data_IF_384490051923
#
_entry.id   IF_384490051923
#
_cell.length_a   1.000
_cell.length_b   1.000
_cell.length_c   1.000
_cell.angle_alpha   90.00
_cell.angle_beta   90.00
_cell.angle_gamma   90.00
#
_symmetry.space_group_name_H-M   'P 1'
#
loop_
_entity.id
_entity.type
_entity.pdbx_description
1 polymer ?
#
# COMPACT_ATOMS: atom_id res chain seq x y z
N UNK A 1 -26.82 -26.55 16.89
CA UNK A 1 -26.75 -24.74 17.37
C UNK A 1 -25.59 -24.00 15.48
N UNK A 2 -25.93 -22.86 15.77
CA UNK A 2 -25.42 -22.39 13.88
C UNK A 2 -24.22 -22.81 13.72
N UNK A 3 -23.23 -22.71 14.81
CA UNK A 3 -21.79 -22.68 14.49
C UNK A 3 -21.41 -24.31 14.02
N UNK A 4 -22.09 -25.29 15.09
CA UNK A 4 -21.77 -26.64 14.20
C UNK A 4 -21.96 -26.73 12.82
N UNK A 5 -22.96 -26.43 12.00
CA UNK A 5 -23.37 -26.24 10.81
C UNK A 5 -22.40 -25.88 10.29
N UNK A 6 -21.47 -24.05 10.25
CA UNK A 6 -20.54 -23.80 9.40
C UNK A 6 -19.69 -24.39 9.70
N UNK A 7 -19.03 -25.32 10.66
CA UNK A 7 -17.66 -26.10 10.69
C UNK A 7 -18.10 -27.18 9.57
N UNK A 8 -19.05 -28.19 9.58
CA UNK A 8 -19.00 -29.27 9.04
C UNK A 8 -19.64 -28.95 7.72
N UNK A 9 -20.06 -27.63 7.01
CA UNK A 9 -20.37 -28.16 5.89
C UNK A 9 -19.12 -27.08 4.89
N UNK A 10 -18.10 -25.99 5.88
CA UNK A 10 -17.15 -25.36 5.47
C UNK A 10 -16.11 -26.06 4.52
N UNK A 11 -15.74 -25.60 3.33
CA UNK A 11 -14.83 -26.01 2.31
C UNK A 11 -13.77 -24.95 1.64
N UNK A 12 -12.51 -25.60 1.74
CA UNK A 12 -11.12 -24.67 1.60
C UNK A 12 -10.80 -23.97 0.60
N UNK A 13 -11.84 -24.12 -0.42
CA UNK A 13 -11.56 -22.69 -1.49
C UNK A 13 -12.62 -21.52 -1.49
N UNK A 14 -13.38 -21.66 -0.48
CA UNK A 14 -14.53 -20.07 -0.13
C UNK A 14 -13.82 -18.90 0.14
N UNK A 15 -12.61 -18.40 -0.64
CA UNK A 15 -11.49 -17.26 -0.43
C UNK A 15 -12.48 -16.01 -0.85
N UNK A 16 -13.26 -16.55 -2.10
CA UNK A 16 -14.17 -15.15 -2.48
C UNK A 16 -15.55 -14.83 -1.78
N UNK A 17 -15.90 -15.72 -1.38
CA UNK A 17 -16.91 -15.44 -0.92
C UNK A 17 -16.22 -14.81 0.51
N UNK A 18 -15.65 -15.37 1.26
CA UNK A 18 -14.90 -15.04 2.56
C UNK A 18 -14.25 -13.02 2.56
N UNK A 19 -13.84 -13.31 1.04
CA UNK A 19 -13.47 -11.72 0.62
C UNK A 19 -14.62 -11.15 0.62
N UNK A 20 -15.22 -11.42 -0.09
CA UNK A 20 -17.17 -10.50 -0.10
C UNK A 20 -17.71 -11.02 1.05
N UNK A 21 -17.94 -11.33 2.31
CA UNK A 21 -18.65 -11.42 3.09
C UNK A 21 -18.26 -10.18 4.22
N UNK A 22 -16.72 -10.05 4.10
CA UNK A 22 -15.73 -9.04 5.07
C UNK A 22 -16.59 -7.59 4.44
N UNK A 23 -16.76 -7.57 2.69
CA UNK A 23 -16.76 -5.85 2.17
C UNK A 23 -17.88 -4.70 3.22
N UNK A 24 -17.79 -3.77 2.65
CA UNK A 24 -18.48 -2.26 2.91
C UNK A 24 -18.45 -1.62 2.27
N UNK A 25 -17.66 -0.60 2.33
CA UNK A 25 -17.78 0.71 1.28
C UNK A 25 -17.24 0.05 -0.15
N UNK A 26 -16.25 -1.18 -0.13
CA UNK A 26 -15.48 -1.95 -1.10
C UNK A 26 -16.37 -1.91 -2.40
N UNK A 27 -15.99 -1.85 -3.40
CA UNK A 27 -16.74 -1.90 -4.63
C UNK A 27 -16.21 -3.24 -5.44
N UNK A 28 -15.07 -3.89 -5.07
CA UNK A 28 -14.47 -5.36 -5.38
C UNK A 28 -14.07 -6.04 -4.18
N UNK A 29 -14.47 -7.40 -4.49
CA UNK A 29 -13.10 -7.93 -2.87
C UNK A 29 -12.30 -8.40 -3.35
N UNK A 30 -11.35 -7.70 -2.29
CA UNK A 30 -9.82 -7.83 -2.85
C UNK A 30 -8.47 -9.40 -2.69
N UNK A 31 -8.26 -10.26 -3.21
CA UNK A 31 -7.60 -11.51 -2.92
C UNK A 31 -6.48 -11.18 -3.77
N UNK A 32 -5.08 -11.93 -2.84
CA UNK A 32 -3.90 -12.41 -3.76
C UNK A 32 -3.17 -13.78 -3.49
N UNK A 33 -2.93 -14.46 -4.23
CA UNK A 33 -2.38 -15.25 -3.78
C UNK A 33 -1.07 -15.45 -4.33
N UNK A 34 -0.17 -16.37 -3.96
CA UNK A 34 1.58 -16.67 -4.34
C UNK A 34 1.71 -18.03 -3.81
N UNK A 35 2.34 -18.83 -4.95
CA UNK A 35 2.60 -20.06 -4.39
C UNK A 35 4.33 -20.06 -4.33
N UNK A 36 5.16 -20.51 -3.71
CA UNK A 36 6.75 -20.32 -3.37
C UNK A 36 7.38 -21.57 -2.72
N UNK A 37 8.54 -21.99 -3.77
CA UNK A 37 9.48 -23.12 -2.96
C UNK A 37 9.56 -22.89 -1.47
N UNK A 38 9.54 -23.27 -0.26
CA UNK A 38 10.70 -24.02 0.96
C UNK A 38 10.75 -24.66 1.14
N UNK A 39 12.31 -24.92 1.18
CA UNK A 39 13.09 -25.84 0.85
C UNK A 39 12.40 -26.28 -0.58
N UNK A 40 12.47 -27.95 -0.64
CA UNK A 40 11.62 -28.38 -2.34
C UNK A 40 10.28 -28.29 -2.16
N UNK A 41 9.84 -28.53 -1.00
CA UNK A 41 8.54 -28.47 -1.17
C UNK A 41 7.30 -26.78 -1.49
N UNK A 42 6.86 -27.01 -2.35
CA UNK A 42 5.53 -25.52 -2.46
C UNK A 42 4.92 -25.31 -1.57
N UNK A 43 5.06 -24.21 -0.90
CA UNK A 43 3.87 -23.78 0.02
C UNK A 43 3.19 -22.33 -0.66
N UNK A 44 1.89 -22.20 0.06
CA UNK A 44 0.77 -21.35 -0.46
C UNK A 44 0.73 -20.12 0.43
N UNK A 45 0.49 -19.06 -0.32
CA UNK A 45 0.38 -18.17 0.76
C UNK A 45 -1.35 -17.32 -0.15
N UNK A 46 -1.90 -17.47 0.65
CA UNK A 46 -3.08 -16.92 0.11
C UNK A 46 -3.24 -15.64 1.53
N UNK A 47 -4.42 -14.55 1.10
CA UNK A 47 -4.57 -13.20 1.36
C UNK A 47 -6.18 -12.65 0.94
N UNK A 48 -6.74 -12.03 2.16
CA UNK A 48 -7.99 -11.15 1.49
C UNK A 48 -7.82 -9.99 2.18
N UNK A 49 -8.22 -8.56 1.73
CA UNK A 49 -8.38 -7.30 2.41
C UNK A 49 -9.58 -6.89 2.32
N UNK A 50 -10.01 -5.72 2.89
CA UNK A 50 -11.03 -4.93 3.09
C UNK A 50 -10.51 -3.69 3.08
N UNK A 51 -11.34 -2.40 3.04
CA UNK A 51 -10.94 -1.15 2.80
C UNK A 51 -11.31 -0.39 1.58
N UNK A 52 -11.95 1.02 1.70
CA UNK A 52 -12.12 2.03 0.61
C UNK A 52 -11.74 3.22 1.23
N UNK A 53 -13.17 3.37 2.49
CA UNK A 53 -12.79 4.70 3.12
C UNK A 53 -12.25 4.13 4.40
N UNK A 54 -11.48 5.59 5.36
CA UNK A 54 -11.08 5.46 6.54
C UNK A 54 -9.95 5.17 6.71
N UNK A 55 -8.43 5.05 5.69
CA UNK A 55 -7.54 4.28 5.44
C UNK A 55 -6.38 4.77 5.60
N UNK A 56 -5.52 5.11 7.10
CA UNK A 56 -4.60 5.72 7.05
C UNK A 56 -3.80 4.59 8.37
N UNK A 57 -3.14 4.05 7.73
CA UNK A 57 -2.97 2.47 8.86
C UNK A 57 -2.01 3.27 9.62
N UNK A 58 -1.61 3.69 10.43
CA UNK A 58 -0.58 3.40 11.81
C UNK A 58 -1.18 1.94 12.22
N UNK A 59 -1.65 1.42 11.61
CA UNK A 59 -2.92 0.64 12.11
C UNK A 59 -4.30 1.14 12.09
N UNK A 60 -5.03 1.49 11.42
CA UNK A 60 -6.29 2.18 11.57
C UNK A 60 -6.74 2.49 10.00
N UNK A 61 -7.28 2.50 9.30
CA UNK A 61 -8.59 0.87 8.97
C UNK A 61 -7.93 0.27 7.73
N UNK A 62 -8.09 -0.63 7.92
CA UNK A 62 -8.22 -2.34 7.23
C UNK A 62 -8.02 -3.95 7.46
N UNK A 63 -9.21 -4.39 7.52
CA UNK A 63 -9.31 -6.12 7.87
C UNK A 63 -8.46 -6.89 7.20
N UNK A 64 -7.48 -7.80 7.24
CA UNK A 64 -6.88 -8.52 5.89
C UNK A 64 -6.53 -9.46 6.83
N UNK A 65 -6.67 -10.96 6.23
CA UNK A 65 -6.51 -12.35 6.73
C UNK A 65 -5.60 -13.10 5.56
N UNK A 66 -3.99 -13.57 6.35
CA UNK A 66 -3.19 -14.04 5.63
C UNK A 66 -3.29 -15.94 6.04
N UNK A 67 -3.28 -16.56 4.98
CA UNK A 67 -2.96 -17.85 5.39
C UNK A 67 -2.08 -18.64 4.71
N UNK A 68 -1.48 -19.69 5.46
CA UNK A 68 -0.22 -20.40 4.27
C UNK A 68 -0.54 -22.05 5.05
N UNK A 69 0.61 -23.06 4.27
CA UNK A 69 0.43 -24.28 4.58
C UNK A 69 1.78 -24.37 4.64
N UNK A 70 2.93 -23.72 5.26
CA UNK A 70 3.99 -23.41 5.72
C UNK A 70 3.80 -23.73 6.95
N UNK A 71 5.32 -24.77 7.16
CA UNK A 71 5.50 -24.80 8.82
C UNK A 71 6.44 -23.84 9.25
N UNK A 72 5.95 -22.61 9.31
CA UNK A 72 6.52 -21.73 10.44
C UNK A 72 6.12 -21.20 11.46
N UNK A 73 6.71 -21.28 12.76
CA UNK A 73 6.08 -20.74 13.66
C UNK A 73 5.73 -19.59 14.02
N UNK A 74 4.59 -19.49 15.25
CA UNK A 74 3.98 -17.98 15.03
C UNK A 74 4.71 -17.13 15.64
N UNK A 75 5.89 -17.07 16.51
CA UNK A 75 7.10 -16.00 16.86
C UNK A 75 7.78 -15.94 15.14
N UNK A 76 7.98 -16.27 14.38
CA UNK A 76 8.52 -16.32 13.06
C UNK A 76 7.51 -15.39 11.80
N UNK A 77 6.43 -16.13 12.19
CA UNK A 77 4.69 -15.05 11.32
C UNK A 77 5.08 -13.84 12.03
N UNK A 78 4.86 -13.48 13.55
CA UNK A 78 4.65 -12.15 13.75
C UNK A 78 6.04 -11.42 13.11
N UNK A 79 7.36 -11.83 13.39
CA UNK A 79 8.97 -10.94 12.69
C UNK A 79 8.27 -10.46 11.21
N UNK A 80 7.76 -12.26 10.46
CA UNK A 80 7.80 -11.41 8.82
C UNK A 80 6.41 -10.73 8.85
N UNK A 81 5.33 -10.65 9.42
CA UNK A 81 4.08 -9.62 9.22
C UNK A 81 4.50 -8.24 9.35
N UNK A 82 4.99 -8.26 10.51
CA UNK A 82 5.63 -7.32 11.34
C UNK A 82 6.05 -6.12 9.92
N UNK A 83 7.61 -6.72 9.65
CA UNK A 83 8.43 -6.60 8.49
C UNK A 83 7.98 -6.23 7.50
N UNK A 84 6.84 -6.58 7.02
CA UNK A 84 5.99 -7.08 5.83
C UNK A 84 5.17 -5.37 5.74
N UNK A 85 4.26 -5.63 6.81
CA UNK A 85 3.12 -4.33 6.85
C UNK A 85 3.69 -2.78 6.83
N UNK A 86 4.43 -2.92 7.62
CA UNK A 86 5.24 -1.44 7.33
C UNK A 86 6.14 -1.02 6.45
N UNK A 87 5.90 -1.91 4.95
CA UNK A 87 6.12 -1.60 3.88
C UNK A 87 5.26 -1.57 2.81
N UNK A 88 4.56 -2.25 2.96
CA UNK A 88 2.35 -2.70 2.65
C UNK A 88 1.43 -1.30 3.18
N UNK A 89 0.90 -1.87 3.85
CA UNK A 89 -0.15 -1.40 4.58
C UNK A 89 0.09 -0.07 5.54
N UNK A 90 0.97 -0.20 6.34
CA UNK A 90 1.31 0.94 6.81
C UNK A 90 2.41 2.12 5.84
N UNK A 91 2.44 2.18 4.61
CA UNK A 91 2.76 2.42 3.29
C UNK A 91 1.60 2.92 2.31
N UNK A 92 -0.17 2.92 2.33
CA UNK A 92 -1.03 3.09 1.99
C UNK A 92 -1.94 4.46 2.63
N UNK A 93 -2.47 5.26 2.27
CA UNK A 93 -3.35 6.15 2.62
C UNK A 93 -4.31 6.84 1.67
N UNK A 94 -5.63 6.55 2.08
CA UNK A 94 -6.62 7.37 0.36
C UNK A 94 -7.00 8.77 1.56
N UNK A 95 -7.54 8.73 2.86
CA UNK A 95 -8.28 10.18 3.01
C UNK A 95 -7.31 10.65 4.39
N UNK A 96 -6.46 9.87 4.75
CA UNK A 96 -5.47 10.26 6.22
C UNK A 96 -6.12 10.06 7.27
N UNK A 97 -7.36 9.50 7.37
CA UNK A 97 -8.24 8.93 8.81
C UNK A 97 -7.64 7.92 9.31
N UNK A 98 -6.97 7.46 9.84
CA UNK A 98 -6.55 6.86 11.13
C UNK A 98 -7.52 6.05 11.69
N UNK A 99 -8.35 5.35 11.31
CA UNK A 99 -9.26 4.49 12.43
C UNK A 99 -9.10 3.85 13.94
N UNK A 100 -10.06 3.00 14.35
CA UNK A 100 -10.39 2.33 15.71
C UNK A 100 -9.75 1.14 15.65
N UNK A 101 -10.45 0.13 14.11
CA UNK A 101 -10.46 -1.47 14.20
C UNK A 101 -9.34 -2.37 13.41
N UNK A 102 -8.48 -1.84 13.39
CA UNK A 102 -7.26 -2.48 12.40
C UNK A 102 -6.81 -3.71 13.11
N UNK A 103 -7.05 -5.00 11.62
CA UNK A 103 -6.52 -6.35 12.28
C UNK A 103 -5.78 -6.86 11.10
N UNK A 104 -4.72 -7.39 11.38
CA UNK A 104 -4.32 -8.12 9.98
C UNK A 104 -3.46 -9.13 10.80
N UNK A 105 -4.14 -10.04 10.24
CA UNK A 105 -3.89 -11.56 10.62
C UNK A 105 -3.12 -12.82 10.11
N UNK A 106 -2.21 -13.07 10.29
CA UNK A 106 -1.46 -14.69 9.61
C UNK A 106 -1.51 -15.41 10.12
N UNK A 107 -1.94 -16.57 9.57
CA UNK A 107 -1.96 -18.03 9.69
C UNK A 107 -1.13 -18.95 9.11
N UNK A 108 -0.60 -19.95 10.11
CA UNK A 108 0.36 -21.15 9.43
C UNK A 108 -0.32 -22.26 9.49
N UNK A 109 -0.96 -23.25 8.91
CA UNK A 109 -1.32 -24.47 9.32
C UNK A 109 -0.71 -25.73 9.18
N UNK A 110 0.70 -25.94 8.50
CA UNK A 110 1.60 -26.48 8.77
C UNK A 110 1.61 -27.54 8.07
N UNK A 111 0.35 -27.51 7.20
CA UNK A 111 0.05 -28.74 6.40
C UNK A 111 1.05 -29.37 5.48
N UNK A 112 1.82 -28.39 4.76
CA UNK A 112 3.00 -28.79 3.94
C UNK A 112 4.33 -29.10 4.72
N UNK A 113 4.46 -29.92 5.83
CA UNK A 113 5.68 -30.12 6.16
C UNK A 113 5.09 -31.97 5.66
N UNK A 114 4.30 -32.30 5.37
CA UNK A 114 3.80 -33.66 4.82
C UNK A 114 4.14 -33.51 3.65
N UNK A 115 4.53 -32.58 2.39
CA UNK A 115 5.04 -32.88 1.72
C UNK A 115 6.59 -32.19 1.33
N UNK A 116 7.07 -32.52 2.42
CA UNK A 116 8.24 -32.13 2.60
C UNK A 116 8.82 -30.70 2.88
N UNK A 117 8.25 -29.73 2.93
CA UNK A 117 8.12 -28.44 3.82
C UNK A 117 9.28 -28.26 5.17
N UNK A 118 10.64 -27.92 4.96
CA UNK A 118 10.78 -27.76 6.40
C UNK A 118 10.55 -26.99 7.42
N UNK A 119 10.34 -27.19 8.46
CA UNK A 119 9.45 -26.42 9.72
C UNK A 119 10.75 -25.39 10.31
N UNK A 120 10.60 -24.22 10.29
CA UNK A 120 11.00 -22.82 10.50
C UNK A 120 10.54 -22.00 11.78
N UNK A 121 11.64 -22.08 12.70
CA UNK A 121 11.41 -21.95 13.94
C UNK A 121 12.15 -20.68 14.59
N UNK A 122 12.92 -20.10 13.17
CA UNK A 122 13.89 -19.17 13.49
C UNK A 122 13.85 -18.05 12.58
N UNK A 123 13.37 -16.62 12.81
CA UNK A 123 13.29 -15.82 11.55
C UNK A 123 14.40 -14.99 10.95
N UNK A 124 16.06 -15.74 11.44
CA UNK A 124 17.38 -15.45 10.61
C UNK A 124 17.23 -16.38 9.67
N UNK A 125 16.18 -17.51 9.15
CA UNK A 125 16.46 -18.42 8.53
C UNK A 125 16.60 -18.17 7.08
N UNK A 126 17.86 -18.90 6.28
CA UNK A 126 18.17 -18.26 4.87
C UNK A 126 16.90 -19.12 4.22
N UNK A 127 16.30 -20.57 4.42
CA UNK A 127 14.94 -20.66 3.41
C UNK A 127 13.89 -19.90 2.98
N UNK A 128 13.89 -19.01 4.16
CA UNK A 128 12.69 -17.92 4.89
C UNK A 128 12.96 -17.21 3.14
N UNK A 129 14.12 -16.88 2.60
CA UNK A 129 14.51 -15.87 1.24
C UNK A 129 13.25 -15.88 0.33
N UNK A 130 12.55 -16.60 0.05
CA UNK A 130 12.01 -17.06 -0.96
C UNK A 130 10.66 -16.40 -0.40
N UNK A 131 10.14 -17.00 0.56
CA UNK A 131 9.16 -16.98 1.08
C UNK A 131 8.61 -15.61 1.82
N UNK A 132 9.90 -14.80 2.26
CA UNK A 132 9.87 -13.07 2.32
C UNK A 132 9.19 -12.16 1.15
N UNK A 133 10.16 -12.91 0.20
CA UNK A 133 9.37 -12.36 -1.00
C UNK A 133 8.21 -12.90 -1.82
N UNK A 134 7.55 -13.67 -1.27
CA UNK A 134 6.44 -13.90 -1.64
C UNK A 134 5.00 -13.47 -0.58
N UNK A 135 5.30 -13.82 0.40
CA UNK A 135 4.56 -12.82 1.05
C UNK A 135 4.34 -11.37 1.16
N UNK A 136 5.65 -10.54 1.17
CA UNK A 136 5.59 -8.67 0.57
C UNK A 136 4.91 -8.52 -0.76
N UNK A 137 4.87 -9.46 -1.79
CA UNK A 137 3.95 -9.33 -2.93
C UNK A 137 2.29 -9.60 -2.45
N UNK A 138 1.93 -10.48 -1.50
CA UNK A 138 0.99 -10.65 -1.37
C UNK A 138 0.32 -9.45 -0.67
N UNK A 139 0.84 -8.89 0.29
CA UNK A 139 0.70 -8.22 1.09
C UNK A 139 0.83 -6.44 0.10
N UNK A 140 1.89 -6.35 -0.39
CA UNK A 140 1.60 -5.25 -1.33
C UNK A 140 0.57 -5.61 -1.99
N UNK A 141 0.27 -6.71 -2.90
CA UNK A 141 -0.83 -6.96 -3.98
C UNK A 141 -2.49 -6.05 -3.30
N UNK A 142 -2.65 -6.39 -1.77
CA UNK A 142 -3.81 -6.48 -1.14
C UNK A 142 -3.38 -5.04 -0.65
N UNK A 143 -2.93 -4.41 -0.40
CA UNK A 143 -2.41 -2.95 0.17
C UNK A 143 -2.66 -1.56 -1.18
N UNK A 144 -2.39 -2.35 -2.39
CA UNK A 144 -2.54 -1.71 -3.58
C UNK A 144 -4.02 -1.81 -4.04
N UNK A 145 -4.45 -2.99 -3.85
CA UNK A 145 -6.35 -2.76 -4.04
C UNK A 145 -7.05 -2.10 -3.07
N UNK A 146 -7.00 -2.19 -2.09
CA UNK A 146 -7.36 -1.18 -0.92
C UNK A 146 -7.14 -0.19 -1.28
N UNK A 147 -6.12 0.90 -1.90
CA UNK A 147 -5.55 2.44 -2.49
C UNK A 147 -6.52 2.22 -3.69
N UNK A 148 -6.52 1.41 -4.75
CA UNK A 148 -7.08 1.42 -6.01
C UNK A 148 -9.06 1.29 -5.59
N UNK A 149 -9.34 1.37 -4.86
CA UNK A 149 -10.76 0.55 -4.32
C UNK A 149 -10.66 1.66 -3.12
N UNK A 150 -10.09 2.71 -3.29
CA UNK A 150 -10.36 4.31 -2.28
C UNK A 150 -11.56 4.84 -2.74
N UNK A 151 -12.67 5.23 -1.67
CA UNK A 151 -13.83 5.43 -2.26
C UNK A 151 -13.98 7.17 -2.99
N UNK A 152 -14.40 6.56 -4.08
CA UNK A 152 -14.45 7.37 -5.34
C UNK A 152 -13.41 7.72 -6.34
N UNK A 153 -12.30 7.10 -6.02
CA UNK A 153 -11.07 6.86 -6.47
C UNK A 153 -11.23 6.29 -8.13
N UNK A 154 -10.14 7.41 -9.21
CA UNK A 154 -10.00 6.52 -10.01
C UNK A 154 -8.76 6.26 -10.46
N UNK A 155 -7.64 6.85 -10.08
CA UNK A 155 -6.10 6.91 -10.16
C UNK A 155 -5.59 6.36 -8.78
N UNK A 156 -4.14 5.82 -9.00
CA UNK A 156 -3.48 5.12 -7.86
C UNK A 156 -2.31 6.27 -8.32
N UNK A 157 -1.73 6.69 -7.23
CA UNK A 157 -0.70 7.37 -6.95
C UNK A 157 0.24 6.66 -6.06
N UNK A 158 1.37 6.35 -6.70
CA UNK A 158 2.71 5.87 -5.97
C UNK A 158 3.56 7.22 -5.60
N UNK A 159 3.70 7.75 -4.61
CA UNK A 159 4.45 8.84 -4.09
C UNK A 159 5.67 8.54 -3.50
N UNK A 160 7.32 8.81 -4.31
CA UNK A 160 8.25 8.09 -3.95
C UNK A 160 9.19 9.29 -3.53
N UNK A 161 9.71 9.30 -2.16
CA UNK A 161 10.57 10.57 -1.71
C UNK A 161 12.08 10.17 -1.16
N UNK A 162 13.38 10.28 -1.95
CA UNK A 162 14.71 10.02 -2.11
C UNK A 162 15.45 11.66 -1.62
N UNK A 163 16.66 11.30 -0.71
CA UNK A 163 17.38 12.45 -0.71
C UNK A 163 17.13 13.09 0.38
N UNK A 164 15.90 12.59 1.59
CA UNK A 164 15.67 13.18 2.61
C UNK A 164 17.23 12.85 3.56
N UNK A 165 16.92 13.71 4.71
CA UNK A 165 17.95 13.08 6.08
C UNK A 165 17.74 11.66 6.51
N UNK A 166 16.74 11.05 6.74
CA UNK A 166 16.08 9.30 6.90
C UNK A 166 15.40 9.03 6.46
N UNK A 167 15.19 7.80 6.48
CA UNK A 167 13.87 7.30 5.93
C UNK A 167 12.56 7.22 6.85
N UNK A 168 12.51 7.63 8.10
CA UNK A 168 11.69 8.60 8.70
C UNK A 168 11.20 9.98 8.36
N UNK A 169 12.39 10.65 7.66
CA UNK A 169 11.79 12.11 7.34
C UNK A 169 10.97 11.76 5.75
N UNK A 170 11.59 11.03 5.02
CA UNK A 170 11.23 10.41 3.90
C UNK A 170 9.92 10.11 3.90
N UNK A 171 9.31 8.83 4.52
CA UNK A 171 8.00 9.08 4.86
C UNK A 171 6.97 9.79 5.23
N UNK A 172 7.33 11.00 6.15
CA UNK A 172 6.94 12.11 6.63
C UNK A 172 6.40 12.93 5.35
N UNK A 173 7.74 13.06 4.63
CA UNK A 173 7.23 14.17 3.22
C UNK A 173 6.19 13.19 2.32
N UNK A 174 6.60 12.06 2.13
CA UNK A 174 5.70 11.31 1.34
C UNK A 174 4.59 11.01 1.99
N UNK A 175 4.16 10.82 2.84
CA UNK A 175 2.70 10.92 3.63
C UNK A 175 2.33 12.65 3.42
N UNK A 176 2.99 13.66 3.46
CA UNK A 176 2.65 14.86 3.29
C UNK A 176 1.92 15.30 1.90
N UNK A 177 3.05 14.36 0.60
CA UNK A 177 2.79 14.69 -0.15
C UNK A 177 0.91 13.57 -0.63
N UNK A 178 1.68 12.44 -0.22
CA UNK A 178 -0.09 11.81 -0.47
C UNK A 178 -1.18 12.32 0.05
N UNK A 179 -1.40 12.47 1.54
CA UNK A 179 -2.37 13.42 2.59
C UNK A 179 -2.64 14.67 1.55
N UNK A 180 -2.38 15.29 0.71
CA UNK A 180 -1.93 16.52 0.06
C UNK A 180 -3.64 16.98 -0.74
N UNK A 181 -4.85 17.25 -0.21
CA UNK A 181 -6.32 17.73 -1.08
C UNK A 181 -5.63 18.18 -1.96
N UNK A 182 -4.91 19.54 -2.58
CA UNK A 182 -4.62 20.15 -2.99
C UNK A 182 -3.57 19.28 -4.46
N UNK A 183 -2.83 17.88 -3.93
CA UNK A 183 -2.25 17.14 -4.79
C UNK A 183 -3.11 16.45 -5.17
N UNK A 184 -3.68 15.60 -4.50
CA UNK A 184 -5.14 14.45 -4.91
C UNK A 184 -5.81 14.83 -5.99
N UNK A 185 -6.35 16.49 -5.77
CA UNK A 185 -7.15 16.89 -6.70
C UNK A 185 -6.59 17.66 -7.95
N UNK A 186 -4.97 17.83 -8.16
CA UNK A 186 -4.62 17.70 -8.81
C UNK A 186 -4.63 16.64 -9.93
N UNK A 187 -4.37 15.45 -9.36
CA UNK A 187 -4.17 14.44 -9.61
C UNK A 187 -5.55 13.93 -10.34
N UNK A 188 -6.83 14.04 -10.00
CA UNK A 188 -8.06 13.82 -10.29
C UNK A 188 -8.68 14.64 -11.51
N UNK A 189 -8.08 16.21 -11.56
CA UNK A 189 -8.03 17.34 -13.00
C UNK A 189 -7.13 16.97 -14.01
N UNK A 190 -6.31 15.86 -14.04
CA UNK A 190 -5.18 15.42 -14.71
C UNK A 190 -4.14 16.35 -14.94
N UNK A 191 -4.08 17.68 -13.70
CA UNK A 191 -2.94 18.23 -13.72
C UNK A 191 -1.72 18.01 -13.56
N UNK A 192 -0.55 18.56 -14.29
CA UNK A 192 0.73 18.63 -13.78
C UNK A 192 1.51 19.25 -12.52
N UNK A 193 0.67 19.17 -11.32
CA UNK A 193 1.00 20.80 -11.35
C UNK A 193 2.00 19.91 -9.34
N UNK A 194 3.33 20.40 -9.94
CA UNK A 194 4.82 20.16 -9.23
C UNK A 194 4.55 21.52 -8.02
N UNK A 195 4.21 22.60 -8.41
CA UNK A 195 3.96 23.66 -7.91
C UNK A 195 3.21 23.33 -6.45
N UNK A 196 1.89 22.46 -6.21
CA UNK A 196 1.40 21.56 -5.27
C UNK A 196 2.20 20.85 -4.46
N UNK A 197 2.88 20.02 -5.44
CA UNK A 197 4.32 18.88 -4.31
C UNK A 197 4.91 19.30 -3.52
N UNK A 198 5.26 20.99 -4.21
CA UNK A 198 6.42 21.33 -3.52
C UNK A 198 5.67 22.22 -2.34
N UNK A 199 4.65 22.80 -2.49
CA UNK A 199 3.98 22.79 -1.02
C UNK A 199 3.82 21.64 0.19
N UNK A 200 3.38 20.79 -0.78
CA UNK A 200 2.99 19.73 0.01
C UNK A 200 4.72 19.07 0.73
N UNK A 201 5.52 18.99 -0.12
CA UNK A 201 6.50 18.97 0.67
C UNK A 201 7.15 20.00 1.87
N UNK A 202 6.94 21.43 1.84
CA UNK A 202 7.41 22.22 2.64
C UNK A 202 6.47 22.48 3.80
N UNK A 203 5.21 21.97 3.67
CA UNK A 203 3.80 21.76 5.06
C UNK A 203 4.52 20.76 5.39
N UNK A 204 5.11 19.53 5.31
CA UNK A 204 5.83 18.31 5.75
C UNK A 204 6.32 18.38 7.59
N UNK A 205 6.76 19.71 7.57
CA UNK A 205 7.35 20.02 8.99
C UNK A 205 9.19 18.85 9.14
N UNK A 206 9.50 18.72 7.84
CA UNK A 206 11.09 17.92 7.72
C UNK A 206 11.79 19.10 7.13
N UNK A 207 12.93 18.34 7.12
CA UNK A 207 14.43 19.34 6.78
C UNK A 207 14.17 19.43 5.05
N UNK A 208 14.03 20.03 4.47
CA UNK A 208 14.26 19.94 2.83
C UNK A 208 14.76 21.84 2.70
N UNK A 209 15.83 21.98 1.71
CA UNK A 209 16.27 22.86 0.95
C UNK A 209 15.15 23.12 -0.77
N UNK A 210 14.45 24.46 -0.65
CA UNK A 210 13.71 24.48 -1.97
C UNK A 210 14.85 24.12 -3.19
N UNK A 211 15.45 25.27 -2.91
CA UNK A 211 17.25 24.87 -3.96
C UNK A 211 17.32 23.81 -4.61
N UNK A 212 17.74 22.54 -3.78
CA UNK A 212 18.44 21.27 -4.29
C UNK A 212 16.80 20.48 -4.37
N UNK A 213 15.45 20.56 -4.66
CA UNK A 213 14.51 19.73 -5.24
C UNK A 213 14.28 19.59 -6.39
N UNK A 214 14.31 18.36 -6.53
CA UNK A 214 13.80 18.08 -7.81
C UNK A 214 12.65 16.93 -7.61
N UNK A 215 12.00 17.20 -9.04
CA UNK A 215 10.67 16.44 -8.75
C UNK A 215 10.27 15.96 -10.37
N UNK A 216 10.09 14.38 -10.50
CA UNK A 216 9.34 13.60 -11.61
C UNK A 216 7.96 13.58 -11.68
N UNK A 217 7.08 13.49 -12.50
CA UNK A 217 5.94 12.66 -12.78
C UNK A 217 6.51 11.49 -13.96
N UNK A 218 6.06 10.53 -13.36
CA UNK A 218 6.72 9.30 -13.79
C UNK A 218 8.17 9.84 -14.14
N UNK A 219 8.72 9.14 -15.56
CA UNK A 219 9.57 9.64 -15.70
C UNK A 219 10.06 10.57 -16.30
N UNK A 220 9.74 11.78 -16.63
CA UNK A 220 9.65 12.61 -16.93
C UNK A 220 9.98 13.84 -15.79
N UNK A 221 11.00 14.60 -15.23
CA UNK A 221 11.47 16.10 -14.88
C UNK A 221 11.25 16.68 -14.91
N UNK A 222 10.11 17.57 -13.99
CA UNK A 222 9.34 18.97 -14.27
C UNK A 222 10.50 19.77 -13.54
N UNK A 223 10.82 19.62 -12.39
CA UNK A 223 11.85 20.38 -11.41
C UNK A 223 12.74 19.79 -11.08
N UNK A 224 14.25 20.49 -11.06
CA UNK A 224 15.26 20.99 -10.49
C UNK A 224 15.77 21.83 -10.23
N UNK A 225 16.82 21.58 -8.87
CA UNK A 225 17.65 22.43 -8.16
C UNK A 225 16.39 24.05 -7.57
N UNK A 226 15.70 23.24 -7.62
CA UNK A 226 14.24 24.37 -7.00
C UNK A 226 13.83 24.86 -8.26
N UNK A 227 14.24 24.60 -9.14
CA UNK A 227 13.80 25.85 -10.78
C UNK A 227 12.92 24.86 -11.46
N UNK A 228 11.65 25.34 -12.56
CA UNK A 228 11.03 24.59 -13.66
C UNK A 228 12.68 23.90 -14.40
N UNK A 229 12.45 22.51 -15.15
CA UNK A 229 13.38 21.71 -15.89
C UNK A 229 13.37 22.66 -17.10
N UNK A 230 14.14 23.05 -17.83
CA UNK A 230 14.57 23.39 -19.05
C UNK A 230 14.16 22.37 -20.32
N UNK A 231 14.25 21.32 -20.14
CA UNK A 231 13.78 20.31 -20.60
C UNK A 231 12.06 19.88 -20.72
N UNK A 232 11.54 20.13 -19.47
CA UNK A 232 10.33 19.91 -18.95
C UNK A 232 8.88 20.72 -20.14
N UNK A 233 8.10 19.34 -21.05
CA UNK A 233 6.84 19.36 -21.99
C UNK A 233 5.96 18.89 -20.94
N UNK A 234 5.00 20.30 -20.89
CA UNK A 234 3.68 20.25 -20.48
C UNK A 234 2.61 19.60 -21.02
N UNK A 235 2.73 19.39 -22.53
CA UNK A 235 2.10 18.11 -23.03
C UNK A 235 2.52 16.81 -22.54
N UNK A 236 3.69 16.06 -22.74
CA UNK A 236 4.09 15.16 -22.65
C UNK A 236 3.79 14.80 -20.78
N UNK A 237 3.93 16.01 -20.17
CA UNK A 237 3.27 15.72 -18.85
C UNK A 237 2.16 15.42 -18.79
N UNK A 238 0.99 16.23 -19.36
CA UNK A 238 -0.39 16.08 -19.49
C UNK A 238 -0.79 15.03 -20.50
N UNK A 239 -0.22 14.60 -21.08
CA UNK A 239 -0.43 12.99 -21.58
C UNK A 239 -0.16 12.41 -20.78
N UNK A 240 0.96 12.26 -20.03
CA UNK A 240 1.30 11.44 -18.52
C UNK A 240 -0.18 11.37 -17.36
N UNK A 241 -0.24 12.48 -17.03
CA UNK A 241 -1.42 13.12 -15.88
C UNK A 241 -3.05 11.76 -16.38
N UNK A 242 -3.16 11.82 -17.85
CA UNK A 242 -4.28 10.89 -17.95
C UNK A 242 -4.43 9.15 -17.90
N UNK A 243 -3.25 8.73 -17.46
CA UNK A 243 -2.63 7.35 -17.16
C UNK A 243 -3.83 6.83 -15.46
N UNK A 244 -3.88 5.73 -15.35
CA UNK A 244 -4.84 5.48 -14.11
C UNK A 244 -3.56 5.30 -12.85
N UNK A 245 -2.08 5.31 -13.35
CA UNK A 245 -1.40 4.66 -12.54
C UNK A 245 -0.66 6.15 -12.66
N UNK A 246 -0.39 7.14 -11.65
CA UNK A 246 0.72 8.49 -11.63
C UNK A 246 1.74 7.98 -10.32
N UNK A 247 3.01 8.25 -10.81
CA UNK A 247 4.26 8.09 -10.10
C UNK A 247 4.81 9.39 -9.70
N UNK A 248 4.20 10.14 -8.38
CA UNK A 248 5.33 11.22 -8.44
C UNK A 248 6.35 11.06 -7.74
N UNK A 249 7.73 11.22 -8.03
CA UNK A 249 8.91 11.15 -7.48
C UNK A 249 9.57 12.52 -6.65
N UNK A 250 9.63 12.67 -5.66
CA UNK A 250 10.49 14.23 -5.41
C UNK A 250 12.40 13.45 -4.92
N UNK A 251 13.05 13.81 -4.91
CA UNK A 251 14.44 14.22 -4.52
C UNK A 251 14.54 15.48 -3.66
N UNK A 252 14.93 15.18 -2.27
CA UNK A 252 15.10 16.27 -1.34
C UNK A 252 16.63 16.59 -1.35
N UNK A 253 18.18 16.07 -1.92
CA UNK A 253 19.07 16.48 -2.30
C UNK A 253 20.37 16.92 -0.62
N UNK A 254 19.42 16.29 0.46
CA UNK A 254 19.71 16.53 1.83
C UNK A 254 20.52 15.47 2.36
N UNK A 255 20.29 14.15 1.82
CA UNK A 255 20.56 12.98 2.59
C UNK A 255 20.70 11.98 1.62
N UNK A 256 20.37 10.33 2.75
CA UNK A 256 20.20 9.29 1.81
C UNK A 256 18.80 8.90 2.18
N UNK A 257 17.99 9.01 2.79
CA UNK A 257 16.67 9.01 2.67
C UNK A 257 16.11 8.54 1.97
N UNK A 258 14.97 7.03 1.93
CA UNK A 258 13.91 6.52 1.11
C UNK A 258 12.77 6.21 1.12
N UNK A 259 11.61 6.80 1.14
CA UNK A 259 10.44 6.07 1.39
C UNK A 259 9.76 5.93 0.01
N UNK A 260 8.61 5.05 0.32
CA UNK A 260 7.55 5.12 -0.91
C UNK A 260 6.28 4.49 -0.16
N UNK A 261 4.95 5.26 -0.38
CA UNK A 261 3.90 5.75 0.13
C UNK A 261 2.85 5.19 -1.50
N UNK A 262 1.82 4.72 -0.72
CA UNK A 262 0.76 5.23 -2.13
C UNK A 262 -0.75 5.33 -1.90
N UNK A 263 -1.48 6.44 -2.73
CA UNK A 263 -2.59 6.90 -2.47
C UNK A 263 -3.34 6.79 -4.05
N UNK A 264 -4.72 7.61 -3.32
CA UNK A 264 -5.48 7.68 -4.74
C UNK A 264 -5.51 9.29 -5.16
N UNK A 265 -6.14 9.61 -5.87
CA UNK A 265 -7.00 10.52 -6.29
C UNK A 265 -7.93 11.69 -5.29
N UNK A 266 -8.64 12.53 -5.55
CA UNK A 266 -10.08 12.92 -4.43
C UNK A 266 -10.89 13.31 -5.64
N UNK A 267 -11.68 13.11 -5.54
CA UNK A 267 -12.77 12.78 -6.19
C UNK A 267 -14.04 13.63 -6.22
N UNK A 268 -15.17 14.26 -6.32
CA UNK A 268 -16.47 14.76 -6.07
C UNK A 268 -17.15 13.29 -5.54
N UNK A 269 -16.55 12.27 -6.26
CA UNK A 269 -17.61 11.33 -5.49
C UNK A 269 -17.06 10.29 -4.30
N UNK A 270 -15.78 10.67 -3.23
CA UNK A 270 -15.42 10.43 -2.33
C UNK A 270 -16.46 11.32 -1.36
N UNK A 271 -16.24 12.53 -1.96
CA UNK A 271 -17.24 13.76 -0.81
C UNK A 271 -18.85 13.33 -1.35
N UNK A 272 -19.79 12.48 -2.41
CA UNK A 272 -20.89 11.99 -2.12
C UNK A 272 -21.30 11.14 -1.21
N UNK A 273 -20.36 9.91 -1.45
CA UNK A 273 -20.18 8.67 -0.54
C UNK A 273 -20.47 9.24 0.82
N UNK A 274 -19.12 10.07 1.61
CA UNK A 274 -19.43 10.19 3.06
C UNK A 274 -19.95 11.24 2.87
N UNK A 275 -20.54 12.16 2.59
CA UNK A 275 -21.46 13.34 2.53
C UNK A 275 -23.03 12.57 2.57
N UNK A 276 -23.32 11.84 1.86
CA UNK A 276 -24.81 11.22 1.90
C UNK A 276 -24.99 9.76 2.93
N UNK A 277 -24.00 9.19 3.11
CA UNK A 277 -23.94 7.91 4.30
C UNK A 277 -24.65 7.59 5.79
N UNK A 278 -25.01 8.72 5.66
CA UNK A 278 -26.43 8.97 6.90
C UNK A 278 -27.88 9.34 6.47
N UNK A 279 -28.34 9.93 5.12
CA UNK A 279 -29.59 10.44 4.25
C UNK A 279 -30.40 9.30 3.71
#
# INVERSE_FOLDING_TARGET
HLLAGLVKDGRPDLWTEAAKAIMTTDTYPKLATATVKLGDADVTINGIAKGAGMIAPDMATMLSFIATDAPIAAPVLQDLLSRGTAKTFNAVTVDSDTSTSDTLLMFATGTASRRGAPDITDAGDARLGAFRRALGKVLKSLALQVVRDGEGARKQVEVTVTGAQSARSAKRIALSIANSPLVKTAVAGEDANWGRVVMAIGKAGEPADRDLLSIWFGDIRLAHEGERDAAYSEEATSAYMKRDEIRIHADIGIGRGKATVWTCDLTKEYVAINGDYRS
#
